data_IF_152768053576
#
_entry.id   IF_152768053576
#
_cell.length_a   1.000
_cell.length_b   1.000
_cell.length_c   1.000
_cell.angle_alpha   90.00
_cell.angle_beta   90.00
_cell.angle_gamma   90.00
#
_symmetry.space_group_name_H-M   'P 1'
#
loop_
_entity.id
_entity.type
_entity.pdbx_description
1 polymer ?
#
# COMPACT_ATOMS: atom_id res chain seq x y z
N UNK A 1 -11.94 5.03 13.39
CA UNK A 1 -12.46 4.68 11.99
C UNK A 1 -11.80 5.28 11.29
N UNK A 2 -11.65 6.51 11.10
CA UNK A 2 -10.62 7.63 10.25
C UNK A 2 -9.22 7.20 10.09
N UNK A 3 -8.49 6.66 11.06
CA UNK A 3 -7.29 6.42 11.01
C UNK A 3 -7.29 4.92 10.41
N UNK A 4 -8.05 4.03 10.44
CA UNK A 4 -8.04 2.89 9.64
C UNK A 4 -8.04 3.00 8.30
N UNK A 5 -8.45 3.84 7.60
CA UNK A 5 -8.67 4.59 6.71
C UNK A 5 -7.52 5.14 5.92
N UNK A 6 -7.00 6.07 6.29
CA UNK A 6 -5.39 6.63 6.01
C UNK A 6 -4.69 5.23 6.28
N UNK A 7 -4.58 4.36 7.51
CA UNK A 7 -3.50 3.13 6.91
C UNK A 7 -3.85 2.62 5.48
N UNK A 8 -4.42 2.68 4.86
CA UNK A 8 -4.84 1.89 3.49
C UNK A 8 -3.94 2.42 2.29
N UNK A 9 -3.83 3.76 2.79
CA UNK A 9 -3.12 4.87 1.42
C UNK A 9 -1.43 4.59 2.20
N UNK A 10 -0.59 4.09 3.09
CA UNK A 10 -0.05 4.12 3.30
C UNK A 10 1.38 3.09 2.61
N UNK A 11 0.85 2.52 1.49
CA UNK A 11 1.79 1.61 0.90
C UNK A 11 2.03 2.48 -0.49
N UNK A 12 0.82 2.95 -0.82
CA UNK A 12 0.84 3.50 -1.79
C UNK A 12 1.47 5.41 -1.74
N UNK A 13 1.36 5.86 -1.02
CA UNK A 13 2.35 6.70 -0.35
C UNK A 13 4.09 6.39 -0.22
N UNK A 14 3.92 5.15 0.07
CA UNK A 14 5.64 4.79 0.42
C UNK A 14 5.85 4.57 -1.16
N UNK A 15 5.53 3.81 -1.93
CA UNK A 15 5.85 3.38 -3.51
C UNK A 15 6.31 5.11 -3.83
N UNK A 16 5.20 5.89 -4.20
CA UNK A 16 5.30 7.07 -4.67
C UNK A 16 6.60 7.70 -4.08
N UNK A 17 6.66 8.01 -3.14
CA UNK A 17 8.12 8.69 -2.08
C UNK A 17 9.35 7.87 -2.68
N UNK A 18 9.22 6.52 -2.18
CA UNK A 18 10.49 5.48 -2.10
C UNK A 18 10.66 5.44 -3.52
N UNK A 19 10.42 4.67 -4.31
CA UNK A 19 10.11 4.38 -6.06
C UNK A 19 10.39 5.77 -6.69
N UNK A 20 9.93 6.92 -6.93
CA UNK A 20 10.76 7.94 -7.45
C UNK A 20 12.21 8.44 -6.71
N UNK A 21 12.30 8.08 -5.59
CA UNK A 21 13.77 7.84 -4.72
C UNK A 21 14.81 6.94 -5.39
N UNK A 22 14.44 5.80 -5.52
CA UNK A 22 15.20 4.04 -6.07
C UNK A 22 15.11 4.74 -7.44
N UNK A 23 14.14 5.78 -8.19
CA UNK A 23 14.97 6.00 -9.78
C UNK A 23 15.96 6.79 -9.74
N UNK A 24 15.77 7.76 -8.83
CA UNK A 24 16.74 8.69 -9.20
C UNK A 24 18.47 8.28 -8.50
N UNK A 25 18.08 7.14 -7.42
CA UNK A 25 19.35 6.48 -6.99
C UNK A 25 19.95 7.42 -6.37
N UNK A 26 19.07 8.18 -5.30
CA UNK A 26 18.86 9.02 -4.46
C UNK A 26 19.03 8.39 -2.72
N UNK A 27 18.62 7.06 -2.98
CA UNK A 27 18.55 6.00 -1.39
C UNK A 27 19.08 4.99 -2.07
N UNK A 28 19.93 4.14 -0.84
CA UNK A 28 20.74 2.90 -1.22
C UNK A 28 19.96 1.71 -1.68
N UNK A 29 18.28 1.73 -1.32
CA UNK A 29 17.24 0.77 -1.55
C UNK A 29 16.67 0.61 -3.36
N UNK A 30 16.92 -0.18 -3.91
CA UNK A 30 17.09 -0.90 -4.86
C UNK A 30 14.81 -0.83 -5.09
N UNK A 31 15.15 -0.14 -6.74
CA UNK A 31 12.98 -0.16 -7.19
C UNK A 31 12.50 -1.66 -6.78
N UNK A 32 12.93 -2.53 -7.31
CA UNK A 32 12.45 -4.10 -7.00
C UNK A 32 12.28 -4.02 -5.17
N UNK A 33 13.35 -3.64 -4.95
CA UNK A 33 12.76 -3.97 -2.93
C UNK A 33 12.06 -3.18 -2.72
N UNK A 34 11.77 -1.85 -2.99
CA UNK A 34 10.76 -0.77 -2.67
C UNK A 34 9.46 -1.40 -2.97
N UNK A 35 9.34 -1.82 -3.92
CA UNK A 35 8.51 -2.40 -4.59
C UNK A 35 7.88 -3.65 -4.09
N UNK A 36 8.75 -4.83 -3.64
CA UNK A 36 8.37 -6.00 -2.53
C UNK A 36 7.36 -5.22 -1.66
N UNK A 37 8.19 -4.61 -0.79
CA UNK A 37 7.49 -3.78 0.59
C UNK A 37 6.49 -3.43 0.22
N UNK A 38 6.24 -3.06 -0.74
CA UNK A 38 5.11 -1.92 -0.84
C UNK A 38 3.77 -3.25 -1.02
N UNK A 39 4.24 -3.94 -1.99
CA UNK A 39 3.09 -5.06 -2.40
C UNK A 39 2.59 -6.18 -1.62
N UNK A 40 3.93 -6.25 -0.29
CA UNK A 40 3.77 -6.96 0.52
C UNK A 40 3.32 -5.94 2.04
N UNK A 41 3.22 -4.96 2.01
CA UNK A 41 1.98 -4.07 3.03
C UNK A 41 0.87 -4.27 2.47
N UNK A 42 0.59 -4.11 1.45
CA UNK A 42 -0.63 -3.83 0.71
C UNK A 42 -1.48 -4.74 0.78
N UNK A 43 -0.64 -5.93 1.02
CA UNK A 43 -1.47 -7.09 1.52
C UNK A 43 -2.21 -7.50 2.88
N UNK A 44 -1.13 -7.08 3.93
CA UNK A 44 -1.16 -6.95 5.47
C UNK A 44 -1.84 -6.11 6.15
N UNK A 45 -1.68 -4.74 5.58
CA UNK A 45 -2.28 -3.38 6.10
C UNK A 45 -3.47 -3.32 5.82
N UNK A 46 -3.98 -4.15 4.80
CA UNK A 46 -5.72 -3.92 5.05
C UNK A 46 -6.05 -4.67 6.39
N UNK A 47 -5.63 -5.85 6.31
CA UNK A 47 -5.85 -6.63 7.63
C UNK A 47 -5.67 -5.93 8.79
N UNK A 48 -4.67 -5.38 9.16
CA UNK A 48 -4.29 -5.01 10.53
C UNK A 48 -4.91 -3.56 10.41
N UNK A 49 -5.98 -2.68 9.65
CA UNK A 49 -6.57 -1.94 9.97
C UNK A 49 -7.96 -2.41 10.00
N UNK A 50 -8.18 -3.35 9.56
CA UNK A 50 -9.61 -4.20 9.40
C UNK A 50 -10.00 -4.55 11.09
N UNK A 51 -8.47 -5.49 11.59
CA UNK A 51 -8.49 -5.55 13.25
C UNK A 51 -8.39 -3.94 13.84
N UNK A 52 -8.02 -3.67 13.55
CA UNK A 52 -7.80 -1.87 14.55
C UNK A 52 -9.07 -1.20 14.58
N UNK A 53 -9.54 -1.21 13.65
CA UNK A 53 -11.46 -1.22 13.34
C UNK A 53 -11.99 -1.45 14.00
N UNK A 54 -11.86 -2.86 14.41
CA UNK A 54 -12.95 -3.73 15.32
C UNK A 54 -12.53 -3.51 16.92
N UNK A 55 -11.62 -2.66 16.87
CA UNK A 55 -11.46 -2.34 18.60
C UNK A 55 -12.84 -1.61 19.30
N UNK A 56 -13.72 -2.24 19.82
CA UNK A 56 -14.98 -1.54 20.88
C UNK A 56 -16.05 -1.97 19.66
N UNK A 57 -15.98 -2.61 18.94
CA UNK A 57 -17.41 -3.44 18.43
C UNK A 57 -17.97 -4.71 19.08
N UNK A 58 -18.52 -4.88 19.92
CA UNK A 58 -19.05 -5.73 20.59
C UNK A 58 -20.49 -5.87 20.04
N UNK A 59 -20.03 -7.60 18.61
CA UNK A 59 -21.84 -7.87 18.32
C UNK A 59 -22.31 -7.49 17.25
N UNK A 60 -21.85 -6.42 16.73
CA UNK A 60 -22.41 -6.07 15.15
C UNK A 60 -21.46 -6.85 13.82
N UNK A 61 -22.44 -7.48 12.52
CA UNK A 61 -21.48 -8.36 12.14
C UNK A 61 -20.37 -8.08 11.35
N UNK A 62 -19.42 -9.14 11.10
CA UNK A 62 -17.68 -8.51 10.40
C UNK A 62 -18.08 -7.77 9.31
N UNK A 63 -19.16 -7.47 8.82
CA UNK A 63 -19.13 -6.77 7.66
C UNK A 63 -18.56 -5.23 7.17
N UNK A 64 -18.70 -4.59 8.43
CA UNK A 64 -17.90 -3.05 7.85
C UNK A 64 -16.28 -3.63 8.08
N UNK A 65 -15.70 -4.85 8.88
CA UNK A 65 -14.30 -5.60 9.08
C UNK A 65 -14.01 -5.98 7.21
N UNK A 66 -15.24 -6.73 6.90
CA UNK A 66 -14.34 -7.17 4.98
C UNK A 66 -14.78 -6.37 4.62
N UNK A 67 -15.52 -5.27 4.62
CA UNK A 67 -15.24 -4.07 4.01
C UNK A 67 -14.00 -3.15 3.95
N UNK A 68 -13.72 -2.94 5.06
CA UNK A 68 -12.55 -1.82 5.51
C UNK A 68 -11.35 -3.19 4.66
N UNK A 69 -11.17 -4.53 4.75
CA UNK A 69 -10.19 -4.85 4.20
C UNK A 69 -10.52 -4.97 2.59
N UNK A 70 -11.45 -5.21 2.26
CA UNK A 70 -11.87 -5.07 0.45
C UNK A 70 -11.62 -3.92 -0.32
N UNK A 71 -11.57 -2.65 0.71
CA UNK A 71 -11.63 -1.55 0.05
C UNK A 71 -9.75 -1.04 -0.10
N UNK A 72 -9.68 -1.89 0.90
CA UNK A 72 -7.16 -1.95 0.89
C UNK A 72 -6.67 -2.73 -0.19
N UNK A 73 -7.71 -3.70 -0.41
CA UNK A 73 -7.54 -4.47 -1.78
C UNK A 73 -8.02 -3.76 -3.32
N UNK A 74 -8.72 -3.24 -3.44
CA UNK A 74 -9.33 -2.36 -4.72
C UNK A 74 -8.09 -1.21 -4.47
N UNK A 75 -7.31 -1.00 -3.65
CA UNK A 75 -6.16 -0.32 -4.03
C UNK A 75 -4.90 -1.37 -4.56
N UNK A 76 -5.00 -1.86 -4.57
CA UNK A 76 -3.98 -3.13 -5.12
C UNK A 76 -3.74 -3.02 -6.98
N UNK A 77 -4.11 -2.39 -7.91
CA UNK A 77 -4.06 -2.48 -8.82
C UNK A 77 -3.74 -0.78 -8.93
N UNK A 78 -4.08 0.11 -8.31
CA UNK A 78 -3.27 1.46 -8.60
C UNK A 78 -1.98 1.14 -7.90
N UNK A 79 -1.82 0.28 -7.03
CA UNK A 79 -0.39 0.55 -6.76
C UNK A 79 0.82 -0.45 -7.87
N UNK A 80 0.12 -1.51 -8.59
CA UNK A 80 0.45 -2.46 -9.71
C UNK A 80 0.72 -1.21 -10.82
N UNK A 81 -0.14 -0.04 -11.01
CA UNK A 81 0.03 1.49 -12.18
C UNK A 81 1.38 1.94 -11.92
N UNK A 82 1.38 2.19 -10.48
CA UNK A 82 2.57 3.24 -9.81
C UNK A 82 3.83 2.51 -10.14
N UNK A 83 3.99 1.09 -9.86
CA UNK A 83 5.08 0.32 -9.72
C UNK A 83 5.59 0.02 -11.97
N UNK A 84 4.37 -0.34 -12.74
CA UNK A 84 4.30 -0.48 -13.69
C UNK A 84 5.28 0.80 -14.29
N UNK A 85 4.59 2.02 -14.08
CA UNK A 85 5.63 3.37 -14.35
C UNK A 85 6.62 3.80 -14.26
N UNK A 86 7.23 3.56 -12.35
CA UNK A 86 7.80 3.54 -12.47
C UNK A 86 9.22 2.37 -13.04
N UNK A 87 8.76 1.22 -12.93
CA UNK A 87 10.13 0.55 -13.89
C UNK A 87 10.29 0.99 -15.34
N UNK A 88 9.22 1.46 -15.94
CA UNK A 88 9.32 1.91 -17.69
C UNK A 88 9.96 2.96 -17.14
N UNK A 89 10.38 4.11 -16.26
CA UNK A 89 10.93 5.41 -16.61
C UNK A 89 11.91 4.99 -15.85
N UNK A 90 13.03 4.06 -15.14
CA UNK A 90 13.86 3.59 -14.32
C UNK A 90 14.85 2.89 -16.11
N UNK A 91 14.02 2.40 -16.50
CA UNK A 91 14.47 1.86 -18.07
C UNK A 91 14.64 3.14 -19.11
N UNK A 92 14.22 4.14 -18.87
CA UNK A 92 14.04 4.95 -19.81
C UNK A 92 15.57 5.79 -19.61
N UNK A 93 15.71 6.16 -18.59
CA UNK A 93 17.03 6.82 -17.40
C UNK A 93 18.34 6.45 -17.93
N UNK A 94 18.22 5.35 -18.12
CA UNK A 94 19.34 4.18 -18.38
C UNK A 94 19.76 3.55 -19.70
#
# INVERSE_FOLDING_TARGET
MIIALLLLFIPIVFQFVYGNKAIKESITMDLFTVSMISLGSQLVIPVLAALIGSIGFTGRCGLPLVGLAVSGYMLYPVLLVIIGIQWYVKRSYR
#
